data_IF_508942817022
#
_entry.id   IF_508942817022
#
_cell.length_a   1.000
_cell.length_b   1.000
_cell.length_c   1.000
_cell.angle_alpha   90.00
_cell.angle_beta   90.00
_cell.angle_gamma   90.00
#
_symmetry.space_group_name_H-M   'P 1'
#
loop_
_entity.id
_entity.type
_entity.pdbx_description
1 polymer ?
#
# COMPACT_ATOMS: atom_id res chain seq x y z
N UNK A 1 -54.27 12.48 7.14
CA UNK A 1 -53.83 11.58 5.79
C UNK A 1 -52.14 11.75 5.82
N UNK A 2 -51.76 12.92 5.42
CA UNK A 2 -50.55 13.30 4.78
C UNK A 2 -49.29 13.26 6.41
N UNK A 3 -49.87 13.92 7.03
CA UNK A 3 -48.85 13.94 8.09
C UNK A 3 -48.73 12.61 8.92
N UNK A 4 -49.51 11.74 8.53
CA UNK A 4 -49.27 10.41 8.70
C UNK A 4 -48.12 9.75 8.01
N UNK A 5 -48.62 9.78 7.20
CA UNK A 5 -47.19 9.26 5.83
C UNK A 5 -45.84 10.04 6.20
N UNK A 6 -45.56 11.55 6.20
CA UNK A 6 -44.39 12.24 6.69
C UNK A 6 -43.88 11.92 8.09
N UNK A 7 -44.44 11.14 8.79
CA UNK A 7 -43.96 10.81 10.16
C UNK A 7 -43.89 9.46 9.79
N UNK A 8 -44.06 8.50 8.85
CA UNK A 8 -43.64 7.05 8.63
C UNK A 8 -42.46 7.43 8.30
N UNK A 9 -41.98 8.17 6.96
CA UNK A 9 -41.15 8.26 5.89
C UNK A 9 -39.89 8.99 6.98
N UNK A 10 -40.27 9.48 7.68
CA UNK A 10 -39.13 10.23 8.80
C UNK A 10 -38.73 8.97 9.29
N UNK A 11 -39.46 8.22 10.10
CA UNK A 11 -39.05 7.23 11.06
C UNK A 11 -38.69 5.85 10.01
N UNK A 12 -38.98 6.02 8.82
CA UNK A 12 -37.84 4.88 7.94
C UNK A 12 -36.79 5.63 7.66
N UNK A 13 -36.52 6.64 7.31
CA UNK A 13 -34.96 7.89 6.66
C UNK A 13 -34.55 7.54 8.51
N UNK A 14 -34.69 7.43 9.16
CA UNK A 14 -34.44 7.84 10.77
C UNK A 14 -33.75 6.11 10.71
N UNK A 15 -34.76 5.20 10.89
CA UNK A 15 -34.01 4.01 10.91
C UNK A 15 -32.71 3.25 10.15
N UNK A 16 -33.08 3.82 8.85
CA UNK A 16 -32.22 3.47 7.77
C UNK A 16 -30.63 4.01 8.13
N UNK A 17 -30.48 5.41 8.34
CA UNK A 17 -29.16 6.71 9.74
C UNK A 17 -28.48 5.76 10.19
N UNK A 18 -29.60 5.02 11.46
CA UNK A 18 -29.10 4.64 12.24
C UNK A 18 -28.38 2.91 11.54
N UNK A 19 -29.28 2.09 11.43
CA UNK A 19 -28.76 1.17 11.09
C UNK A 19 -27.31 1.25 10.07
N UNK A 20 -27.09 2.37 8.87
CA UNK A 20 -26.15 2.70 8.41
C UNK A 20 -24.97 3.45 9.38
N UNK A 21 -25.20 3.91 10.52
CA UNK A 21 -24.64 4.33 11.57
C UNK A 21 -23.60 3.12 12.47
N UNK A 22 -25.01 2.32 12.31
CA UNK A 22 -24.25 0.88 13.30
C UNK A 22 -23.69 0.46 12.54
N UNK A 23 -24.47 -0.38 11.33
CA UNK A 23 -22.96 -1.18 10.30
C UNK A 23 -21.92 0.09 10.19
N UNK A 24 -21.45 1.16 9.80
CA UNK A 24 -20.29 1.72 10.23
C UNK A 24 -19.71 1.69 11.04
N UNK A 25 -20.08 1.34 12.11
CA UNK A 25 -19.77 1.51 13.59
C UNK A 25 -18.99 -0.08 13.71
N UNK A 26 -19.98 -1.40 13.63
CA UNK A 26 -19.48 -2.34 13.41
C UNK A 26 -18.25 -2.91 12.19
N UNK A 27 -18.61 -2.39 11.18
CA UNK A 27 -17.26 -2.58 10.51
C UNK A 27 -16.07 -1.62 10.31
N UNK A 28 -15.79 -0.31 11.26
CA UNK A 28 -14.86 0.63 11.60
C UNK A 28 -14.57 -0.41 13.49
N UNK A 29 -15.45 -0.89 14.05
CA UNK A 29 -14.98 -0.85 15.18
C UNK A 29 -14.86 -3.05 15.29
N UNK A 30 -14.89 -3.45 14.33
CA UNK A 30 -15.30 -4.84 14.35
C UNK A 30 -13.37 -5.41 14.54
N UNK A 31 -12.99 -6.26 15.97
CA UNK A 31 -11.95 -6.32 16.27
C UNK A 31 -11.05 -6.62 15.19
N UNK A 32 -9.94 -6.14 14.15
CA UNK A 32 -9.16 -6.25 13.22
C UNK A 32 -8.13 -7.35 13.87
N UNK A 33 -7.66 -8.53 13.83
CA UNK A 33 -7.34 -9.73 14.20
C UNK A 33 -5.88 -9.18 14.68
N UNK A 34 -5.60 -8.77 15.94
CA UNK A 34 -4.93 -8.07 16.67
C UNK A 34 -4.78 -7.90 17.88
N UNK A 35 -5.28 -9.66 18.48
CA UNK A 35 -5.50 -9.18 19.85
C UNK A 35 -3.83 -9.34 20.43
N UNK A 36 -3.16 -9.24 21.87
CA UNK A 36 -2.31 -10.20 22.34
C UNK A 36 -2.65 -11.30 22.46
N UNK A 37 -1.54 -12.25 21.84
CA UNK A 37 -1.55 -13.72 22.11
C UNK A 37 -0.25 -14.08 21.25
N UNK A 38 -0.18 -15.45 21.74
CA UNK A 38 0.37 -16.66 21.19
C UNK A 38 0.14 -16.77 19.86
N UNK A 39 1.10 -17.20 18.40
CA UNK A 39 0.52 -17.56 17.51
C UNK A 39 1.73 -18.45 16.71
N UNK A 40 1.20 -19.83 16.52
CA UNK A 40 1.95 -21.14 16.42
C UNK A 40 2.80 -20.21 14.70
N UNK A 41 3.42 -20.27 14.79
CA UNK A 41 3.96 -20.20 13.28
C UNK A 41 5.49 -20.88 12.80
N UNK A 42 5.46 -21.01 11.27
CA UNK A 42 6.95 -21.72 11.00
C UNK A 42 7.86 -21.45 10.63
N UNK A 43 8.11 -20.61 12.12
CA UNK A 43 9.76 -19.35 12.64
C UNK A 43 10.61 -20.78 12.98
N UNK A 44 12.03 -20.27 12.45
CA UNK A 44 13.04 -21.65 13.32
C UNK A 44 13.25 -21.08 14.58
N UNK A 45 12.98 -20.06 15.55
CA UNK A 45 12.67 -19.61 16.53
C UNK A 45 11.95 -18.96 17.60
N UNK A 46 11.90 -18.59 18.60
CA UNK A 46 10.54 -17.74 19.05
C UNK A 46 11.01 -16.17 18.27
N UNK A 47 9.77 -15.42 18.11
CA UNK A 47 9.65 -13.97 17.56
C UNK A 47 8.62 -13.16 18.21
N UNK A 48 9.52 -12.47 19.03
CA UNK A 48 8.64 -11.49 20.03
C UNK A 48 8.29 -10.21 19.00
N UNK A 49 6.81 -9.45 18.81
CA UNK A 49 6.44 -8.51 18.58
C UNK A 49 5.55 -7.47 19.56
N UNK A 50 6.41 -6.87 19.67
CA UNK A 50 5.71 -5.50 20.29
C UNK A 50 5.36 -4.56 19.55
N UNK A 51 4.22 -4.10 20.15
CA UNK A 51 3.91 -2.66 19.54
C UNK A 51 3.85 -1.61 20.44
N UNK A 52 4.05 -0.22 20.20
CA UNK A 52 4.54 0.94 20.86
C UNK A 52 2.82 1.27 21.04
N UNK A 53 2.86 2.64 21.81
CA UNK A 53 1.73 4.11 22.13
C UNK A 53 1.10 3.92 20.83
N UNK A 54 1.96 4.07 19.87
CA UNK A 54 0.96 4.45 18.20
C UNK A 54 0.99 2.97 17.50
N UNK A 55 0.92 1.98 17.85
CA UNK A 55 0.52 0.66 17.17
C UNK A 55 2.12 0.22 16.33
N UNK A 56 3.18 1.15 16.40
CA UNK A 56 4.04 0.65 15.39
C UNK A 56 4.75 -0.56 15.68
N UNK A 57 4.74 -1.63 14.95
CA UNK A 57 5.23 -2.84 15.01
C UNK A 57 6.83 -2.93 15.69
N UNK A 58 8.11 -3.53 17.02
CA UNK A 58 9.21 -3.82 17.15
C UNK A 58 9.18 -5.02 17.24
N UNK A 59 9.81 -5.40 16.33
CA UNK A 59 10.42 -7.06 15.83
C UNK A 59 11.76 -7.93 16.41
N UNK A 60 11.65 -8.54 17.18
CA UNK A 60 13.03 -9.14 17.42
C UNK A 60 12.69 -10.52 17.67
N UNK A 61 13.73 -11.02 16.82
CA UNK A 61 14.29 -12.37 15.89
C UNK A 61 15.41 -12.96 16.11
N UNK A 62 15.98 -14.03 16.23
CA UNK A 62 16.77 -14.69 16.32
C UNK A 62 17.63 -14.78 14.54
N UNK A 63 16.92 -14.60 13.77
CA UNK A 63 17.45 -14.79 12.37
C UNK A 63 16.95 -13.90 11.29
N UNK A 64 17.25 -13.06 10.47
CA UNK A 64 16.63 -12.30 9.22
C UNK A 64 15.20 -12.85 8.84
N UNK A 65 15.81 -14.56 8.04
CA UNK A 65 14.74 -14.67 7.61
C UNK A 65 13.11 -14.79 8.90
N UNK A 66 13.09 -15.11 10.08
CA UNK A 66 12.07 -15.19 10.84
C UNK A 66 11.88 -13.91 10.99
N UNK A 67 12.72 -12.61 11.20
CA UNK A 67 12.34 -11.28 11.00
C UNK A 67 11.80 -11.13 9.98
N UNK A 68 11.74 -11.51 9.00
CA UNK A 68 11.13 -11.10 7.83
C UNK A 68 9.91 -11.55 7.51
N UNK A 69 9.99 -12.59 7.39
CA UNK A 69 8.69 -13.67 8.44
C UNK A 69 7.78 -12.62 9.16
N UNK A 70 8.33 -12.18 10.08
CA UNK A 70 7.01 -11.67 11.19
C UNK A 70 6.64 -10.07 10.61
N UNK A 71 7.69 -9.89 10.11
CA UNK A 71 7.45 -8.49 8.80
C UNK A 71 6.24 -8.29 8.02
N UNK A 72 6.66 -9.54 7.51
CA UNK A 72 5.26 -9.78 6.58
C UNK A 72 3.88 -10.04 7.70
N UNK A 73 3.69 -10.92 8.17
CA UNK A 73 2.89 -11.61 9.31
C UNK A 73 1.98 -10.05 9.23
N UNK A 74 2.70 -9.11 10.11
CA UNK A 74 2.42 -7.72 11.25
C UNK A 74 1.57 -6.46 9.92
N UNK A 75 2.61 -6.45 8.88
CA UNK A 75 2.49 -6.07 7.52
C UNK A 75 1.29 -6.43 7.02
N UNK A 76 0.41 -7.23 6.85
CA UNK A 76 -0.82 -7.94 6.54
C UNK A 76 -1.76 -8.21 7.82
N UNK A 77 -1.05 -8.01 9.39
CA UNK A 77 -2.22 -7.41 10.14
C UNK A 77 -2.59 -6.06 10.05
N UNK A 78 -1.75 -5.05 9.63
CA UNK A 78 -2.01 -3.82 9.61
C UNK A 78 -2.59 -3.48 8.26
N UNK A 79 -2.39 -3.62 7.35
CA UNK A 79 -2.46 -3.36 5.67
C UNK A 79 -2.68 -3.74 4.64
N UNK A 80 -3.41 -5.32 4.85
CA UNK A 80 -3.67 -6.27 4.16
C UNK A 80 -4.29 -6.02 3.15
N UNK A 81 -5.49 -4.62 3.04
CA UNK A 81 -6.36 -4.58 1.61
C UNK A 81 -5.52 -3.62 1.27
N UNK A 82 -4.82 -2.40 1.86
CA UNK A 82 -3.55 -1.63 0.94
C UNK A 82 -2.61 -2.33 0.25
N UNK A 83 -1.93 -3.34 0.91
CA UNK A 83 -0.99 -4.46 0.05
C UNK A 83 -1.70 -4.73 -1.02
N UNK A 84 -2.65 -5.84 -0.85
CA UNK A 84 -3.59 -5.91 -2.20
C UNK A 84 -3.73 -5.07 -3.51
N UNK A 85 -4.36 -3.73 -2.77
CA UNK A 85 -4.93 -2.59 -3.84
C UNK A 85 -3.24 -2.09 -4.52
N UNK A 86 -2.49 -2.26 -3.73
CA UNK A 86 -1.02 -1.86 -4.82
C UNK A 86 -0.75 -2.35 -5.58
N UNK A 87 -0.51 -3.99 -5.32
CA UNK A 87 -0.13 -5.15 -5.79
C UNK A 87 -0.62 -4.88 -7.21
N UNK A 88 -2.57 -4.66 -7.18
CA UNK A 88 -3.68 -5.16 -8.18
C UNK A 88 -3.30 -3.61 -9.32
N UNK A 89 -2.98 -2.57 -8.52
CA UNK A 89 -2.72 -1.42 -9.29
C UNK A 89 -1.62 -1.52 -9.89
N UNK A 90 -0.49 -1.84 -9.40
CA UNK A 90 1.14 -2.31 -10.63
C UNK A 90 0.68 -3.10 -11.14
N UNK A 91 -0.04 -4.26 -10.78
CA UNK A 91 -0.19 -5.28 -11.89
C UNK A 91 -0.93 -5.37 -13.11
N UNK A 92 -2.08 -3.68 -12.92
CA UNK A 92 -3.12 -3.58 -13.99
C UNK A 92 -4.00 -4.80 -13.65
N UNK A 93 -4.44 -4.72 -12.20
CA UNK A 93 -6.01 -5.25 -12.14
C UNK A 93 -6.64 -5.44 -10.87
N UNK A 94 -6.57 -3.53 -11.09
CA UNK A 94 -7.42 -3.15 -10.10
C UNK A 94 -9.23 -2.98 -10.84
N UNK A 95 -9.13 -2.93 -11.79
CA UNK A 95 -10.41 -2.56 -11.88
C UNK A 95 -11.14 -4.11 -11.58
N UNK A 96 -11.04 -5.34 -11.61
CA UNK A 96 -11.21 -6.41 -11.07
C UNK A 96 -12.49 -5.95 -9.57
N UNK A 97 -11.89 -5.00 -8.83
CA UNK A 97 -12.25 -4.88 -7.52
C UNK A 97 -13.46 -3.59 -7.24
N UNK A 98 -12.72 -2.61 -8.24
CA UNK A 98 -13.09 -0.67 -8.46
C UNK A 98 -13.23 -0.67 -9.26
N UNK A 99 -13.99 -1.55 -10.21
CA UNK A 99 -14.96 -1.72 -11.29
C UNK A 99 -14.03 -0.33 -13.04
N UNK A 100 -15.04 -0.35 -13.97
CA UNK A 100 -14.75 0.22 -14.69
C UNK A 100 -14.10 1.68 -14.55
N UNK A 101 -14.40 2.34 -13.83
CA UNK A 101 -13.32 4.00 -13.54
C UNK A 101 -11.79 3.98 -13.13
N UNK A 102 -11.45 3.01 -12.62
CA UNK A 102 -9.79 2.70 -12.99
C UNK A 102 -9.23 1.56 -13.56
N UNK A 103 -10.30 1.75 -14.75
CA UNK A 103 -9.45 1.03 -16.12
C UNK A 103 -7.95 1.66 -16.87
N UNK A 104 -8.46 2.84 -17.07
CA UNK A 104 -7.38 3.73 -17.23
C UNK A 104 -5.79 3.03 -16.58
N UNK A 105 -5.89 3.29 -15.75
CA UNK A 105 -4.86 3.15 -14.71
C UNK A 105 -4.06 1.13 -14.68
N UNK A 106 -5.06 0.63 -15.06
CA UNK A 106 -4.53 -1.10 -15.52
C UNK A 106 -4.55 -1.09 -16.84
N UNK A 107 -4.75 -0.52 -17.80
CA UNK A 107 -4.27 -0.21 -19.08
C UNK A 107 -2.55 0.30 -19.01
N UNK A 108 -2.70 1.51 -18.31
CA UNK A 108 -1.51 1.99 -18.22
C UNK A 108 -0.38 0.97 -17.63
N UNK A 109 -0.69 0.74 -16.43
CA UNK A 109 0.15 -0.73 -15.72
C UNK A 109 0.86 -2.12 -16.50
N UNK A 110 -0.10 -2.01 -17.85
CA UNK A 110 -0.36 -3.08 -18.37
C UNK A 110 0.76 -2.89 -19.93
N UNK A 111 0.56 -1.49 -19.82
CA UNK A 111 1.23 -0.92 -21.38
C UNK A 111 3.12 -1.15 -20.86
N UNK A 112 3.41 -0.61 -19.42
CA UNK A 112 4.64 -0.70 -18.60
C UNK A 112 4.91 -2.22 -18.37
N UNK A 113 3.96 -3.96 -18.93
CA UNK A 113 4.32 -4.63 -18.30
C UNK A 113 4.63 -5.19 -16.89
N UNK A 114 4.36 -4.50 -16.19
CA UNK A 114 4.97 -4.27 -14.65
C UNK A 114 5.09 -5.93 -14.27
N UNK A 115 3.71 -6.30 -14.36
CA UNK A 115 3.59 -8.07 -13.89
C UNK A 115 4.36 -8.49 -14.35
N UNK A 116 4.47 -8.72 -15.90
CA UNK A 116 5.99 -9.86 -16.50
C UNK A 116 6.69 -9.82 -16.01
N UNK A 117 7.39 -8.02 -15.64
CA UNK A 117 9.00 -7.45 -15.19
C UNK A 117 9.00 -8.30 -13.64
N UNK A 118 7.99 -8.22 -13.00
CA UNK A 118 7.98 -8.77 -11.63
C UNK A 118 7.99 -9.85 -11.58
N UNK A 119 7.61 -10.73 -12.29
CA UNK A 119 7.54 -12.52 -12.73
C UNK A 119 8.74 -12.88 -12.82
N UNK A 120 9.73 -12.37 -13.71
CA UNK A 120 10.53 -12.16 -14.72
C UNK A 120 11.70 -12.17 -13.62
N UNK A 121 11.80 -11.08 -12.41
CA UNK A 121 12.66 -11.08 -11.43
C UNK A 121 12.67 -11.73 -10.57
N UNK A 122 11.39 -11.98 -10.36
CA UNK A 122 10.92 -12.85 -9.29
C UNK A 122 11.92 -14.31 -10.02
N UNK A 123 12.19 -15.18 -10.78
CA UNK A 123 12.50 -16.08 -10.96
C UNK A 123 14.16 -15.51 -11.27
N UNK A 124 14.73 -14.65 -11.28
CA UNK A 124 16.27 -14.26 -11.83
C UNK A 124 16.72 -13.63 -10.42
N UNK A 125 16.32 -13.61 -9.32
CA UNK A 125 16.74 -13.24 -8.31
C UNK A 125 18.00 -14.29 -7.88
N UNK A 126 18.89 -13.74 -7.62
CA UNK A 126 20.00 -14.45 -6.02
C UNK A 126 18.97 -15.41 -5.48
N UNK A 127 19.49 -16.29 -5.05
CA UNK A 127 18.86 -17.30 -4.17
C UNK A 127 18.87 -16.93 -2.45
N UNK A 128 19.94 -16.21 -1.89
CA UNK A 128 19.54 -15.67 -0.70
C UNK A 128 18.48 -14.27 -0.90
N UNK A 129 18.44 -13.26 -1.71
CA UNK A 129 17.53 -12.61 -2.34
C UNK A 129 15.87 -13.14 -2.43
N UNK A 130 15.93 -14.34 -3.12
CA UNK A 130 15.07 -14.70 -3.35
C UNK A 130 14.10 -15.48 -1.80
N UNK A 131 15.10 -16.18 -1.29
CA UNK A 131 14.74 -16.35 0.29
C UNK A 131 13.91 -15.37 0.97
N UNK A 132 14.71 -14.23 1.25
CA UNK A 132 14.07 -13.27 1.67
C UNK A 132 12.88 -12.76 1.56
N UNK A 133 12.37 -12.67 -0.44
CA UNK A 133 11.45 -12.37 0.00
C UNK A 133 10.12 -13.17 -0.11
N UNK A 134 10.45 -14.73 0.26
CA UNK A 134 10.13 -15.48 0.39
C UNK A 134 9.62 -15.97 1.60
N UNK A 135 10.28 -15.25 2.70
CA UNK A 135 10.26 -15.28 4.41
C UNK A 135 8.82 -14.29 4.60
N UNK A 136 9.21 -13.23 3.64
CA UNK A 136 8.33 -11.96 4.12
C UNK A 136 6.88 -12.66 3.15
N UNK A 137 6.84 -13.62 1.96
CA UNK A 137 5.76 -13.56 1.44
C UNK A 137 4.91 -14.76 2.65
N UNK A 138 5.44 -15.75 2.99
CA UNK A 138 5.44 -16.44 3.92
C UNK A 138 4.49 -15.94 5.32
N UNK A 139 4.92 -14.90 5.62
CA UNK A 139 4.55 -14.36 6.67
C UNK A 139 2.89 -13.70 6.68
N UNK A 140 2.97 -13.08 5.24
CA UNK A 140 1.64 -12.77 4.99
C UNK A 140 0.66 -13.44 4.51
N UNK A 141 1.45 -14.62 4.23
CA UNK A 141 0.49 -16.27 3.46
C UNK A 141 -0.31 -16.57 5.18
N UNK A 142 0.53 -16.62 6.14
CA UNK A 142 0.52 -17.47 6.92
C UNK A 142 -0.99 -16.11 8.02
N UNK A 143 -0.70 -14.93 8.30
CA UNK A 143 -1.48 -14.08 8.53
C UNK A 143 -2.78 -14.03 7.74
N UNK A 144 -2.97 -14.70 6.31
CA UNK A 144 -4.43 -15.05 5.25
C UNK A 144 -4.96 -15.97 5.97
N UNK A 145 -4.13 -16.95 5.71
CA UNK A 145 -4.72 -18.66 6.10
C UNK A 145 -5.40 -18.72 7.52
N UNK A 146 -4.76 -17.73 8.62
CA UNK A 146 -5.10 -18.04 9.78
C UNK A 146 -6.70 -16.84 9.89
N UNK A 147 -6.86 -15.80 9.08
CA UNK A 147 -7.76 -14.65 8.71
C UNK A 147 -8.99 -15.01 7.86
N UNK A 148 -9.20 -15.85 7.33
CA UNK A 148 -9.73 -15.44 6.14
C UNK A 148 -11.21 -15.46 6.44
N UNK A 149 -11.98 -15.91 7.84
CA UNK A 149 -13.11 -15.35 8.24
C UNK A 149 -13.01 -14.30 9.16
N UNK A 150 -12.06 -13.34 9.02
CA UNK A 150 -11.98 -12.07 9.67
C UNK A 150 -11.12 -10.87 8.79
N UNK A 151 -11.17 -11.11 7.58
CA UNK A 151 -10.35 -10.09 6.38
C UNK A 151 -11.16 -8.45 6.49
N UNK A 152 -10.27 -7.59 7.10
CA UNK A 152 -10.49 -6.15 6.85
C UNK A 152 -11.85 -6.26 5.89
N UNK A 153 -12.99 -4.89 6.41
CA UNK A 153 -13.97 -4.65 6.01
C UNK A 153 -13.74 -4.43 4.52
N UNK A 154 -13.27 -3.50 4.01
CA UNK A 154 -12.99 -3.60 2.13
C UNK A 154 -13.28 -4.58 1.36
N UNK A 155 -12.44 -5.80 2.11
CA UNK A 155 -13.69 -6.91 1.07
C UNK A 155 -14.27 -7.80 1.22
N UNK A 156 -15.26 -7.38 1.91
CA UNK A 156 -16.18 -7.53 2.23
C UNK A 156 -17.56 -6.29 1.73
N UNK A 157 -17.11 -5.45 1.75
CA UNK A 157 -17.68 -4.41 0.66
C UNK A 157 -17.50 -4.66 -0.25
N UNK A 158 -16.13 -4.90 -1.27
CA UNK A 158 -15.77 -4.76 -2.41
C UNK A 158 -16.44 -6.34 -2.90
N UNK A 159 -17.14 -7.27 -1.86
CA UNK A 159 -16.91 -8.61 -2.47
C UNK A 159 -16.13 -9.47 -3.28
N UNK A 160 -15.33 -9.35 -2.61
CA UNK A 160 -13.33 -10.09 -3.26
C UNK A 160 -12.99 -10.50 -1.82
N UNK A 161 -11.93 -12.22 -2.17
CA UNK A 161 -11.08 -12.43 -1.26
C UNK A 161 -9.37 -12.05 -1.73
N UNK A 162 -8.57 -11.69 -0.87
CA UNK A 162 -7.70 -11.84 -1.02
C UNK A 162 -6.70 -12.98 -2.10
N UNK A 163 -5.67 -12.99 -2.33
CA UNK A 163 -5.28 -13.92 -3.45
C UNK A 163 -3.59 -14.34 -2.01
N UNK A 164 -3.21 -15.56 -2.51
CA UNK A 164 -2.11 -15.45 -1.19
C UNK A 164 -0.30 -14.60 -2.68
N UNK A 165 -0.04 -14.01 -1.40
CA UNK A 165 0.95 -13.41 -1.59
C UNK A 165 2.13 -13.79 -2.15
N UNK A 166 2.77 -13.72 -3.24
CA UNK A 166 3.94 -14.45 -3.68
C UNK A 166 5.26 -12.95 -3.87
N UNK A 167 6.21 -13.73 -4.13
CA UNK A 167 7.79 -13.08 -4.10
C UNK A 167 7.53 -11.86 -5.30
N UNK A 168 7.09 -12.30 -6.24
CA UNK A 168 6.89 -11.39 -7.58
C UNK A 168 5.58 -10.20 -6.75
N UNK A 169 4.95 -10.34 -6.11
CA UNK A 169 4.08 -8.99 -5.87
C UNK A 169 4.60 -8.13 -4.87
N UNK A 170 5.51 -8.28 -4.09
CA UNK A 170 6.74 -7.58 -3.59
C UNK A 170 7.23 -6.48 -4.02
N UNK A 171 7.58 -7.15 -5.65
CA UNK A 171 9.12 -6.46 -6.51
C UNK A 171 7.54 -5.74 -7.38
N UNK A 172 6.39 -6.18 -7.50
CA UNK A 172 5.36 -5.00 -7.77
C UNK A 172 5.25 -3.60 -7.36
N UNK A 173 4.97 -4.14 -6.12
CA UNK A 173 4.92 -3.00 -5.26
C UNK A 173 6.32 -2.07 -4.99
N UNK A 174 7.64 -2.49 -5.29
CA UNK A 174 8.54 -1.67 -5.97
C UNK A 174 8.57 -1.40 -7.09
N UNK A 175 8.40 -1.70 -8.04
CA UNK A 175 7.86 -1.13 -9.38
C UNK A 175 7.14 -0.03 -9.22
N UNK A 176 5.98 -0.29 -8.73
CA UNK A 176 4.75 0.70 -8.44
C UNK A 176 5.64 1.93 -7.63
N UNK A 177 6.40 1.86 -7.03
CA UNK A 177 7.38 3.08 -6.22
C UNK A 177 7.84 3.66 -6.49
N UNK A 178 9.27 2.90 -7.65
CA UNK A 178 10.12 3.53 -8.92
C UNK A 178 9.26 4.54 -9.65
N UNK A 179 8.04 3.92 -10.47
CA UNK A 179 7.49 4.59 -11.12
C UNK A 179 6.72 6.08 -10.73
N UNK A 180 6.32 6.37 -9.42
CA UNK A 180 5.83 6.95 -9.17
C UNK A 180 6.29 8.18 -8.74
N UNK A 181 8.05 7.98 -8.21
CA UNK A 181 9.21 8.18 -8.35
C UNK A 181 10.06 9.05 -9.08
N UNK A 182 9.61 7.98 -10.62
CA UNK A 182 10.37 8.52 -11.34
C UNK A 182 9.88 9.09 -12.52
N UNK A 183 8.81 9.61 -12.46
CA UNK A 183 8.05 9.99 -13.61
C UNK A 183 7.92 11.30 -14.17
N UNK A 184 9.57 11.51 -14.51
CA UNK A 184 10.13 13.25 -15.43
C UNK A 184 9.77 12.67 -17.04
N UNK A 185 9.38 11.46 -17.37
CA UNK A 185 9.01 11.51 -18.75
C UNK A 185 7.69 11.77 -19.21
N UNK A 186 7.04 12.04 -18.67
CA UNK A 186 5.38 12.52 -18.66
C UNK A 186 5.32 13.94 -18.80
N UNK A 187 6.30 14.63 -17.94
CA UNK A 187 6.82 16.15 -18.20
C UNK A 187 7.29 16.51 -19.36
N UNK A 188 8.54 16.10 -19.53
CA UNK A 188 9.01 16.22 -20.96
C UNK A 188 7.81 16.13 -22.33
N UNK A 189 7.47 14.79 -22.34
CA UNK A 189 6.19 14.45 -23.14
C UNK A 189 5.78 15.51 -23.41
N UNK A 190 5.04 16.13 -22.43
CA UNK A 190 3.98 17.44 -22.38
C UNK A 190 4.66 18.56 -22.62
N UNK A 191 5.78 18.79 -22.25
CA UNK A 191 6.75 19.97 -22.35
C UNK A 191 7.26 20.11 -24.29
N UNK A 192 7.42 18.46 -24.84
CA UNK A 192 7.24 18.07 -26.81
C UNK A 192 6.55 18.22 -26.98
N UNK A 193 4.73 18.53 -26.89
CA UNK A 193 4.06 18.76 -27.21
C UNK A 193 3.54 20.22 -26.94
N UNK A 194 3.48 20.70 -26.08
CA UNK A 194 3.29 21.70 -26.37
C UNK A 194 4.28 22.91 -27.05
N UNK A 195 5.70 22.74 -27.21
CA UNK A 195 7.26 22.91 -27.87
C UNK A 195 6.37 23.10 -29.11
N UNK A 196 5.37 22.04 -29.96
CA UNK A 196 5.23 21.83 -31.30
C UNK A 196 4.31 22.60 -32.11
N UNK A 197 3.24 23.11 -30.82
CA UNK A 197 2.01 23.89 -30.92
C UNK A 197 1.85 25.03 -30.53
N UNK A 198 2.72 25.12 -29.34
CA UNK A 198 2.37 26.78 -28.59
C UNK A 198 3.45 27.38 -28.92
N UNK A 199 3.11 28.70 -28.03
CA UNK A 199 4.63 29.68 -28.14
C UNK A 199 5.82 29.20 -27.03
N UNK A 200 6.78 28.87 -27.64
CA UNK A 200 7.99 28.39 -26.79
C UNK A 200 8.83 29.55 -25.78
N UNK A 201 8.33 30.76 -25.79
CA UNK A 201 9.05 31.84 -24.65
C UNK A 201 7.86 31.27 -23.39
N UNK A 202 6.61 30.82 -23.59
CA UNK A 202 5.38 30.28 -22.32
C UNK A 202 5.64 29.24 -21.75
N UNK A 203 6.27 28.43 -23.10
CA UNK A 203 6.68 27.09 -22.67
C UNK A 203 8.12 26.81 -21.92
N UNK A 204 8.79 27.73 -22.14
CA UNK A 204 9.75 27.67 -21.27
C UNK A 204 10.09 28.38 -19.65
N UNK A 205 8.92 29.68 -19.73
CA UNK A 205 8.79 29.54 -18.44
C UNK A 205 7.77 28.32 -17.45
N UNK A 206 6.90 27.56 -18.27
CA UNK A 206 6.19 26.45 -17.24
C UNK A 206 7.10 25.61 -17.56
N UNK A 207 8.19 25.22 -17.95
CA UNK A 207 9.22 24.12 -17.99
C UNK A 207 10.62 24.92 -17.83
N UNK A 208 10.98 25.29 -16.82
CA UNK A 208 12.55 26.18 -17.02
C UNK A 208 13.70 25.25 -16.85
N UNK A 209 14.50 25.12 -17.80
CA UNK A 209 15.42 24.51 -17.55
C UNK A 209 15.79 24.09 -16.02
N UNK A 210 15.78 22.75 -15.84
CA UNK A 210 16.46 22.49 -14.46
C UNK A 210 17.76 22.88 -14.12
N UNK A 211 18.30 23.63 -13.44
CA UNK A 211 20.01 24.05 -13.54
C UNK A 211 20.44 23.72 -12.03
N UNK A 212 19.50 22.38 -11.09
CA UNK A 212 19.52 21.68 -10.19
C UNK A 212 19.65 22.71 -8.85
N UNK A 213 19.67 23.99 -9.07
CA UNK A 213 19.03 25.05 -8.02
C UNK A 213 17.73 24.80 -7.18
N UNK A 214 16.99 24.31 -8.27
CA UNK A 214 15.19 24.82 -8.09
C UNK A 214 14.63 23.81 -6.62
N UNK A 215 13.91 24.22 -5.92
CA UNK A 215 13.39 23.79 -5.06
C UNK A 215 12.60 22.61 -5.64
N UNK A 216 13.09 21.06 -5.68
CA UNK A 216 11.96 20.19 -6.11
C UNK A 216 10.92 19.64 -4.93
N UNK A 217 9.89 20.05 -5.47
CA UNK A 217 8.66 19.10 -4.29
C UNK A 217 8.93 17.49 -3.95
N UNK A 218 9.69 17.26 -2.91
CA UNK A 218 10.01 16.18 -2.29
C UNK A 218 10.44 16.02 -0.68
N UNK A 219 11.56 14.96 -0.60
CA UNK A 219 11.07 15.39 0.96
C UNK A 219 12.48 15.75 1.51
N UNK A 220 12.23 16.56 2.37
CA UNK A 220 13.34 17.07 3.35
C UNK A 220 13.93 15.99 4.34
N UNK A 221 15.19 15.98 3.96
CA UNK A 221 16.54 15.82 5.21
C UNK A 221 17.27 16.65 4.89
N UNK A 222 17.71 16.71 6.31
CA UNK A 222 18.64 17.95 6.87
C UNK A 222 19.92 16.84 7.97
N UNK A 223 21.09 16.95 7.85
CA UNK A 223 22.56 16.61 8.38
C UNK A 223 22.52 17.72 9.54
N UNK A 224 22.55 17.67 10.69
CA UNK A 224 22.75 18.48 11.66
C UNK A 224 24.26 18.15 12.18
N UNK A 225 25.54 18.94 11.77
CA UNK A 225 26.93 18.13 12.18
C UNK A 225 27.04 18.29 14.00
N UNK A 226 27.78 17.17 14.62
CA UNK A 226 27.43 17.28 15.84
C UNK A 226 28.14 18.23 17.01
N UNK A 227 28.95 19.40 16.28
CA UNK A 227 29.25 20.36 16.66
C UNK A 227 28.42 21.50 16.66
N UNK A 228 27.55 21.37 15.88
CA UNK A 228 25.74 22.05 15.80
C UNK A 228 24.67 21.63 16.82
N UNK A 229 25.15 20.61 17.51
CA UNK A 229 24.14 19.62 18.33
C UNK A 229 24.79 19.76 20.13
N UNK A 230 23.66 19.79 20.70
CA UNK A 230 23.66 19.90 22.27
C UNK A 230 24.04 18.67 22.60
N UNK A 231 24.15 17.50 22.50
CA UNK A 231 24.58 16.04 22.25
C UNK A 231 25.98 16.12 22.17
N UNK A 232 26.83 16.75 20.96
CA UNK A 232 27.97 16.43 20.19
C UNK A 232 27.75 15.36 19.38
N UNK A 233 26.63 14.83 19.30
CA UNK A 233 26.12 13.96 17.96
C UNK A 233 25.80 14.86 16.82
N UNK A 234 25.99 13.84 15.74
CA UNK A 234 25.50 14.34 13.94
C UNK A 234 23.78 13.80 14.53
N UNK A 235 22.93 14.57 13.99
CA UNK A 235 21.12 15.16 13.88
C UNK A 235 20.89 14.69 12.70
#
# INVERSE_FOLDING_TARGET
MWKYIVRVINWLLLAAAVALVAAAWWIVYRPGAGLPGEVAAPVSAEVRVDRDRLGVPHIQARSVEDALFAQGYVTAQDRLWQMDSLRRLAAGELAEIAGKAVLPLDIRARQLRMRWLAERWAASLPEAQRAQLAAYARGVNHFLEGNLRRLPPEFTLLGYAPRPWRVADTLLCALEMNRTLSGAWEHDLMKFRMARSGDRNLVDQLFPPRLGTEPLPGSNAWAVAGSRTSTGRPS
#
